data_IF_566784520058
#
_entry.id   IF_566784520058
#
_cell.length_a   1.000
_cell.length_b   1.000
_cell.length_c   1.000
_cell.angle_alpha   90.00
_cell.angle_beta   90.00
_cell.angle_gamma   90.00
#
_symmetry.space_group_name_H-M   'P 1'
#
loop_
_entity.id
_entity.type
_entity.pdbx_description
1 polymer ?
#
# COMPACT_ATOMS: atom_id res chain seq x y z
N UNK A 1 -6.61 8.63 3.90
CA UNK A 1 -6.75 9.92 3.89
C UNK A 1 -5.94 10.26 2.59
N UNK A 2 -4.41 10.11 2.58
CA UNK A 2 -3.67 10.43 1.39
C UNK A 2 -4.30 9.85 -0.22
N UNK A 3 -4.78 8.65 -0.40
CA UNK A 3 -5.46 8.02 -1.65
C UNK A 3 -6.47 8.68 -1.99
N UNK A 4 -7.74 9.11 -0.49
CA UNK A 4 -8.48 9.88 -0.86
C UNK A 4 -8.75 11.05 -1.64
N UNK A 5 -7.01 11.71 -1.58
CA UNK A 5 -6.68 13.54 -1.60
C UNK A 5 -6.56 13.12 -2.84
N UNK A 6 -5.53 12.36 -3.29
CA UNK A 6 -4.73 12.18 -4.57
C UNK A 6 -5.83 11.67 -5.95
N UNK A 7 -6.41 10.76 -4.81
CA UNK A 7 -7.09 9.58 -6.24
C UNK A 7 -5.82 8.87 -6.85
N UNK A 8 -4.63 8.20 -6.06
CA UNK A 8 -3.43 8.05 -6.71
C UNK A 8 -3.25 6.64 -5.51
N UNK A 9 -2.49 5.94 -6.18
CA UNK A 9 -2.00 4.45 -5.24
C UNK A 9 -0.62 4.41 -5.83
N UNK A 10 0.24 4.30 -4.96
CA UNK A 10 1.63 2.67 -5.89
C UNK A 10 1.36 1.62 -5.00
N UNK A 11 1.46 0.54 -6.17
CA UNK A 11 1.96 -0.99 -5.32
C UNK A 11 3.20 -1.23 -5.20
N UNK A 12 3.57 -1.60 -4.37
CA UNK A 12 5.43 -1.26 -4.65
C UNK A 12 5.32 -3.37 -3.93
N UNK A 13 6.31 -4.03 -4.76
CA UNK A 13 6.41 -5.29 -4.64
C UNK A 13 7.65 -5.60 -3.77
N UNK A 14 7.96 -5.56 -2.92
CA UNK A 14 8.98 -6.00 -2.01
C UNK A 14 9.98 -7.21 -2.07
N UNK A 15 10.79 -7.25 -2.43
CA UNK A 15 11.85 -9.03 -2.35
C UNK A 15 12.65 -9.08 -0.61
N UNK A 16 12.77 -10.44 -0.44
CA UNK A 16 12.68 -10.83 0.88
C UNK A 16 14.00 -9.83 1.69
N UNK A 17 14.81 -9.36 0.79
CA UNK A 17 15.52 -8.37 2.26
C UNK A 17 15.08 -7.46 2.38
N UNK A 18 13.86 -6.97 1.88
CA UNK A 18 13.17 -5.66 2.67
C UNK A 18 12.17 -6.13 3.70
N UNK A 19 11.92 -7.30 4.29
CA UNK A 19 10.97 -7.98 5.24
C UNK A 19 10.83 -7.18 6.47
N UNK A 20 11.96 -6.98 6.87
CA UNK A 20 11.81 -5.63 8.10
C UNK A 20 11.39 -4.55 8.17
N UNK A 21 11.78 -3.66 6.50
CA UNK A 21 11.12 -2.44 6.36
C UNK A 21 9.52 -2.42 6.02
N UNK A 22 9.09 -3.89 5.81
CA UNK A 22 7.44 -4.43 5.47
C UNK A 22 7.08 -4.38 6.91
N UNK A 23 8.27 -5.14 7.75
CA UNK A 23 6.92 -5.35 9.12
C UNK A 23 7.01 -3.39 9.66
N UNK A 24 7.55 -2.98 9.61
CA UNK A 24 8.09 -1.52 10.41
C UNK A 24 6.88 -0.37 9.95
N UNK A 25 6.43 -0.53 8.25
CA UNK A 25 5.49 0.57 7.60
C UNK A 25 4.73 -0.29 7.87
N UNK A 26 4.03 -1.83 8.29
CA UNK A 26 2.91 -2.12 8.50
C UNK A 26 2.79 -1.70 10.39
N UNK A 27 3.35 -1.77 11.14
CA UNK A 27 3.25 -1.41 12.68
C UNK A 27 3.18 0.00 13.08
N UNK A 28 3.56 0.90 12.17
CA UNK A 28 3.78 2.23 12.41
C UNK A 28 3.03 3.48 11.25
N UNK A 29 2.12 3.84 11.82
CA UNK A 29 1.25 4.83 11.45
C UNK A 29 2.27 5.98 10.55
N UNK A 30 2.49 6.54 9.82
CA UNK A 30 2.72 7.73 9.26
C UNK A 30 2.03 9.14 9.48
N UNK A 31 1.29 9.25 10.26
CA UNK A 31 1.14 10.35 10.97
C UNK A 31 1.84 10.51 12.39
N UNK A 32 2.50 10.02 13.22
CA UNK A 32 2.91 10.12 13.65
C UNK A 32 4.96 9.91 13.39
N UNK A 33 5.12 10.00 12.32
CA UNK A 33 6.09 10.08 11.59
C UNK A 33 6.84 9.71 10.39
N UNK A 34 8.31 9.82 10.09
CA UNK A 34 8.37 9.30 8.79
C UNK A 34 9.08 8.03 9.00
N UNK A 35 8.00 7.36 8.49
CA UNK A 35 8.46 5.71 8.66
C UNK A 35 9.53 5.15 6.81
N UNK A 36 9.36 6.00 6.27
CA UNK A 36 9.75 5.58 5.03
C UNK A 36 11.29 5.80 5.51
N UNK A 37 11.98 6.83 6.23
CA UNK A 37 12.64 7.44 6.47
C UNK A 37 13.67 6.42 7.28
N UNK A 38 12.80 6.06 8.43
CA UNK A 38 12.84 4.83 9.54
C UNK A 38 13.64 3.39 9.33
N UNK A 39 12.42 3.30 7.83
CA UNK A 39 12.57 1.67 6.93
C UNK A 39 13.75 2.15 6.15
N UNK A 40 14.48 3.25 6.06
CA UNK A 40 15.37 3.36 5.22
C UNK A 40 14.71 3.18 3.54
N UNK A 41 13.97 3.50 3.25
CA UNK A 41 13.20 3.30 1.99
C UNK A 41 13.20 4.95 1.51
N UNK A 42 13.42 4.93 -0.03
CA UNK A 42 13.49 5.78 -0.92
C UNK A 42 12.28 6.18 -1.87
N UNK A 43 11.70 7.42 -1.48
CA UNK A 43 10.21 7.73 -2.27
C UNK A 43 10.91 8.00 -3.55
N UNK A 44 10.62 8.10 -4.09
CA UNK A 44 10.52 8.83 -5.84
C UNK A 44 9.09 9.02 -6.80
N UNK A 45 9.11 9.97 -6.87
CA UNK A 45 8.13 10.75 -8.07
C UNK A 45 7.27 9.75 -9.08
N UNK A 46 6.27 9.36 -8.80
CA UNK A 46 5.30 8.55 -9.60
C UNK A 46 5.40 9.17 -11.37
N UNK A 47 5.59 8.17 -11.92
CA UNK A 47 5.91 8.37 -13.47
C UNK A 47 4.20 9.36 -14.07
N UNK A 48 3.51 8.49 -13.91
CA UNK A 48 2.11 8.57 -14.70
C UNK A 48 0.79 8.65 -12.97
N UNK A 49 1.26 8.60 -12.19
CA UNK A 49 0.55 8.66 -10.92
C UNK A 49 0.90 9.53 -10.10
N UNK A 50 0.12 10.69 -9.06
CA UNK A 50 0.68 11.56 -8.35
C UNK A 50 1.41 10.86 -6.82
N UNK A 51 0.82 9.39 -6.61
CA UNK A 51 1.59 9.08 -5.21
C UNK A 51 2.87 8.37 -6.01
N UNK A 52 3.81 8.59 -4.73
CA UNK A 52 5.53 8.04 -5.06
C UNK A 52 5.35 6.62 -4.78
N UNK A 53 6.73 6.31 -5.73
CA UNK A 53 6.82 4.90 -5.24
C UNK A 53 7.88 4.47 -4.78
N UNK A 54 8.68 3.32 -4.46
CA UNK A 54 9.99 2.98 -3.51
C UNK A 54 10.71 2.39 -4.44
N UNK A 55 11.79 3.27 -4.46
CA UNK A 55 12.97 2.61 -5.42
C UNK A 55 13.68 1.48 -5.29
N UNK A 56 13.96 0.77 -3.95
CA UNK A 56 14.45 -0.66 -3.96
C UNK A 56 13.49 -1.74 -4.05
N UNK A 57 12.32 -1.52 -4.26
CA UNK A 57 11.19 -2.68 -4.90
C UNK A 57 11.11 -3.03 -6.40
N UNK A 58 11.72 -3.99 -6.76
CA UNK A 58 11.56 -4.97 -7.79
C UNK A 58 10.54 -4.79 -8.73
N UNK A 59 9.39 -4.52 -8.34
CA UNK A 59 8.12 -4.08 -9.32
C UNK A 59 7.01 -2.89 -8.48
N UNK A 60 6.55 -2.17 -9.39
CA UNK A 60 6.25 -1.34 -8.58
C UNK A 60 4.98 -0.78 -10.01
N UNK A 61 3.59 -1.19 -9.35
CA UNK A 61 2.59 -0.51 -10.51
C UNK A 61 1.64 0.97 -9.54
N UNK A 62 1.74 1.89 -10.55
CA UNK A 62 1.58 3.05 -10.51
C UNK A 62 -0.07 3.06 -10.73
N UNK A 63 -1.16 3.27 -9.85
CA UNK A 63 -2.76 3.17 -10.22
C UNK A 63 -3.39 4.33 -9.75
N UNK A 64 -4.12 4.48 -10.65
CA UNK A 64 -5.46 5.53 -10.04
C UNK A 64 -6.82 4.85 -9.53
N UNK A 65 -7.07 5.44 -8.46
CA UNK A 65 -8.93 4.97 -7.76
C UNK A 65 -9.51 5.06 -8.59
N UNK A 66 -10.24 3.92 -9.50
CA UNK A 66 -11.48 3.73 -9.99
C UNK A 66 -12.70 3.69 -9.36
N UNK A 67 -12.49 3.09 -8.36
CA UNK A 67 -13.75 2.75 -6.90
C UNK A 67 -13.49 2.35 -6.03
N UNK A 68 -14.54 2.89 -5.12
CA UNK A 68 -14.15 2.20 -3.61
C UNK A 68 -15.35 1.88 -2.79
N UNK A 69 -15.11 0.92 -2.06
CA UNK A 69 -16.40 0.07 -1.30
C UNK A 69 -16.33 0.34 0.20
N UNK A 70 -17.00 0.76 0.72
CA UNK A 70 -17.21 0.34 2.51
C UNK A 70 -17.54 -0.59 2.86
N UNK A 71 -16.76 -1.23 3.58
CA UNK A 71 -17.26 -2.55 4.65
C UNK A 71 -18.65 -2.42 5.41
N UNK A 72 -20.15 -2.20 5.20
CA UNK A 72 -20.75 -1.50 5.79
C UNK A 72 -21.03 -2.94 7.59
N UNK A 73 -21.35 -2.36 8.32
CA UNK A 73 -20.96 -3.06 9.71
C UNK A 73 -22.61 -3.95 9.77
N UNK A 74 -23.06 -3.26 9.54
CA UNK A 74 -24.52 -3.65 9.62
C UNK A 74 -25.10 -5.16 8.46
N UNK A 75 -24.14 -5.50 7.57
CA UNK A 75 -24.05 -6.50 6.56
C UNK A 75 -22.98 -7.70 6.76
N UNK A 76 -22.53 -7.46 8.13
CA UNK A 76 -21.73 -8.45 8.67
C UNK A 76 -22.10 -9.69 9.57
N UNK A 77 -21.41 -10.75 9.75
CA UNK A 77 -22.22 -11.34 10.74
C UNK A 77 -21.34 -11.03 11.87
N UNK A 78 -22.21 -10.81 12.75
CA UNK A 78 -21.48 -11.00 14.13
C UNK A 78 -20.07 -11.26 14.25
N UNK A 79 -19.69 -12.50 14.26
CA UNK A 79 -18.71 -13.36 14.94
C UNK A 79 -17.22 -12.30 13.62
N UNK A 80 -17.74 -11.66 12.47
CA UNK A 80 -16.90 -11.20 12.20
C UNK A 80 -16.50 -9.74 12.56
N UNK A 81 -17.31 -8.81 12.82
CA UNK A 81 -17.60 -7.54 13.77
C UNK A 81 -16.67 -8.17 14.62
N UNK A 82 -17.22 -9.01 15.80
CA UNK A 82 -16.26 -9.51 16.94
C UNK A 82 -15.27 -9.73 17.30
N UNK A 83 -14.75 -10.73 15.79
CA UNK A 83 -13.11 -11.10 15.85
C UNK A 83 -12.38 -10.01 15.07
N UNK A 84 -12.88 -9.85 13.74
CA UNK A 84 -11.72 -8.99 13.08
C UNK A 84 -11.94 -7.09 12.94
N UNK A 85 -13.10 -6.97 13.52
CA UNK A 85 -13.26 -5.66 14.17
C UNK A 85 -14.06 -4.81 15.27
N UNK A 86 -13.38 -5.41 16.73
CA UNK A 86 -13.83 -4.93 18.05
C UNK A 86 -13.78 -3.97 18.16
N UNK A 87 -12.77 -3.20 17.32
CA UNK A 87 -12.24 -1.55 17.70
C UNK A 87 -13.23 -1.00 16.57
N UNK A 88 -14.31 -1.49 15.97
CA UNK A 88 -15.09 -0.76 14.86
C UNK A 88 -14.23 0.35 13.62
N UNK A 89 -13.04 -0.48 13.51
CA UNK A 89 -12.13 0.27 12.77
C UNK A 89 -12.21 -0.47 11.03
N UNK A 90 -13.95 -0.40 10.65
CA UNK A 90 -13.72 -1.30 9.21
C UNK A 90 -13.11 -0.75 7.72
N UNK A 91 -12.98 -1.94 7.34
CA UNK A 91 -11.82 -1.31 6.33
C UNK A 91 -12.80 -1.33 4.94
N UNK A 92 -12.34 0.17 4.36
CA UNK A 92 -12.48 0.57 2.99
C UNK A 92 -11.45 -0.28 1.65
N UNK A 93 -12.35 -0.93 0.80
CA UNK A 93 -11.50 -1.50 -0.38
C UNK A 93 -11.82 -0.89 -1.68
N UNK A 94 -10.16 -0.65 -2.26
CA UNK A 94 -10.16 0.54 -3.11
C UNK A 94 -10.03 -0.60 -4.65
N UNK A 95 -10.49 -0.34 -5.77
CA UNK A 95 -9.94 -0.58 -7.10
C UNK A 95 -9.30 0.57 -7.55
N UNK A 96 -7.76 0.11 -8.35
CA UNK A 96 -7.09 0.90 -8.80
C UNK A 96 -7.20 0.15 -10.71
N UNK A 97 -7.00 1.51 -11.43
CA UNK A 97 -6.48 1.09 -12.53
C UNK A 97 -5.13 1.21 -12.83
N UNK A 98 -4.18 0.11 -13.10
CA UNK A 98 -2.83 0.21 -13.43
C UNK A 98 -2.95 1.29 -14.44
N UNK A 99 -2.11 2.03 -14.44
CA UNK A 99 -1.39 2.86 -15.25
C UNK A 99 0.08 2.76 -16.07
N UNK A 100 0.84 2.34 -15.14
CA UNK A 100 1.87 1.56 -15.81
C UNK A 100 2.52 0.74 -14.68
N UNK A 101 3.41 -0.30 -15.47
CA UNK A 101 4.27 -0.96 -14.73
C UNK A 101 5.05 -1.07 -14.81
N UNK A 102 6.47 -1.30 -13.52
CA UNK A 102 7.68 -1.30 -14.08
C UNK A 102 8.27 -2.51 -13.19
N UNK A 103 9.21 -3.49 -14.06
CA UNK A 103 9.99 -4.38 -13.22
C UNK A 103 11.31 -3.91 -13.47
N UNK A 104 12.28 -4.68 -12.58
CA UNK A 104 13.76 -4.29 -12.16
C UNK A 104 14.14 -5.56 -13.22
N UNK A 105 15.31 -4.99 -14.05
CA UNK A 105 15.67 -5.91 -15.24
C UNK A 105 16.45 -7.75 -14.15
N UNK A 106 16.46 -7.41 -12.97
CA UNK A 106 16.71 -8.43 -11.83
C UNK A 106 15.82 -8.54 -10.88
N UNK A 107 14.49 -8.35 -11.26
CA UNK A 107 13.14 -9.11 -10.67
C UNK A 107 12.95 -10.38 -10.32
N UNK A 108 13.32 -11.44 -11.08
CA UNK A 108 13.20 -12.51 -11.01
C UNK A 108 14.49 -13.13 -9.69
N UNK A 109 15.40 -12.42 -9.96
CA UNK A 109 16.44 -12.89 -9.17
C UNK A 109 16.28 -11.93 -7.15
N UNK A 110 15.95 -11.18 -7.14
CA UNK A 110 14.99 -10.25 -6.32
C UNK A 110 14.24 -10.63 -5.19
N UNK A 111 13.17 -11.19 -6.01
CA UNK A 111 12.32 -12.04 -5.54
C UNK A 111 11.82 -13.29 -4.85
N UNK A 112 12.69 -13.99 -5.35
CA UNK A 112 13.02 -15.51 -5.32
C UNK A 112 12.52 -16.32 -6.56
#
# INVERSE_FOLDING_TARGET
ECIEHSGAFSVNVPGPELADAVNLCGSRSGRDGDKLAEARLTAEKGKLASAPTLAECPIVYECNVVHHNDVVPGQLVKEIVEGAYAGGDFHRVYFGRILSARAARSAAKLLG
#
